data_IF_682156246215
#
_entry.id   IF_682156246215
#
_cell.length_a   1.000
_cell.length_b   1.000
_cell.length_c   1.000
_cell.angle_alpha   90.00
_cell.angle_beta   90.00
_cell.angle_gamma   90.00
#
_symmetry.space_group_name_H-M   'P 1'
#
loop_
_entity.id
_entity.type
_entity.pdbx_description
1 polymer ?
#
# COMPACT_ATOMS: atom_id res chain seq x y z
N UNK A 1 -23.45 -10.13 18.03
CA UNK A 1 -22.52 -9.81 16.80
C UNK A 1 -23.17 -10.77 15.82
N UNK A 2 -23.98 -9.99 14.64
CA UNK A 2 -23.88 -10.66 13.05
C UNK A 2 -22.62 -10.95 12.80
N UNK A 3 -22.80 -12.68 12.72
CA UNK A 3 -21.57 -13.19 12.12
C UNK A 3 -21.45 -12.71 10.72
N UNK A 4 -20.78 -12.11 10.33
CA UNK A 4 -20.04 -11.64 8.70
C UNK A 4 -19.93 -12.94 7.95
N UNK A 5 -21.39 -13.49 7.13
CA UNK A 5 -21.12 -14.05 6.79
C UNK A 5 -20.42 -14.80 4.95
N UNK A 6 -19.38 -15.51 4.74
CA UNK A 6 -18.64 -16.02 3.52
C UNK A 6 -19.41 -16.77 3.10
N UNK A 7 -19.33 -17.14 1.55
CA UNK A 7 -18.14 -16.16 0.58
C UNK A 7 -18.40 -14.89 0.76
N UNK A 8 -17.48 -13.26 0.70
CA UNK A 8 -17.74 -12.71 -0.16
C UNK A 8 -17.74 -12.35 -1.45
N UNK A 9 -19.14 -11.78 -1.62
CA UNK A 9 -18.83 -11.57 -3.80
C UNK A 9 -18.64 -10.69 -3.84
N UNK A 10 -18.53 -9.51 -3.40
CA UNK A 10 -17.93 -8.39 -3.30
C UNK A 10 -16.85 -8.00 -2.39
N UNK A 11 -15.56 -8.00 -3.45
CA UNK A 11 -13.96 -8.20 -2.70
C UNK A 11 -13.52 -6.86 -3.40
N UNK A 12 -12.35 -6.36 -2.65
CA UNK A 12 -11.56 -5.38 -3.31
C UNK A 12 -10.22 -5.90 -3.76
N UNK A 13 -9.63 -6.37 -4.81
CA UNK A 13 -8.04 -6.73 -5.19
C UNK A 13 -7.06 -5.69 -5.71
N UNK A 14 -6.19 -5.63 -5.47
CA UNK A 14 -5.42 -4.07 -5.94
C UNK A 14 -5.68 -2.68 -5.15
N UNK A 15 -5.17 -1.98 -5.71
CA UNK A 15 -5.26 -0.44 -5.43
C UNK A 15 -6.29 0.39 -5.76
N UNK A 16 -6.58 1.04 -5.13
CA UNK A 16 -7.92 2.45 -5.55
C UNK A 16 -7.21 3.37 -6.41
N UNK A 17 -7.58 4.06 -6.91
CA UNK A 17 -7.57 5.33 -7.61
C UNK A 17 -6.62 6.48 -6.40
N UNK A 18 -5.27 6.62 -6.56
CA UNK A 18 -5.21 7.75 -6.10
C UNK A 18 -5.55 9.16 -6.16
N UNK A 19 -5.69 9.68 -4.91
CA UNK A 19 -6.03 11.31 -4.80
C UNK A 19 -5.12 11.84 -5.63
N UNK A 20 -5.49 13.34 -5.66
CA UNK A 20 -4.76 14.09 -6.51
C UNK A 20 -3.58 14.70 -5.03
N UNK A 21 -3.88 15.13 -4.24
CA UNK A 21 -3.81 15.15 -2.57
C UNK A 21 -2.28 14.37 -2.53
N UNK A 22 -2.56 13.16 -2.36
CA UNK A 22 -1.55 12.12 -2.16
C UNK A 22 -0.79 11.88 -3.51
N UNK A 23 -1.07 11.92 -4.70
CA UNK A 23 0.22 11.94 -5.91
C UNK A 23 1.09 13.30 -5.82
N UNK A 24 0.12 14.28 -5.10
CA UNK A 24 1.64 15.89 -4.67
C UNK A 24 2.00 15.66 -3.68
N UNK A 25 1.86 14.76 -2.67
CA UNK A 25 2.71 14.76 -1.55
C UNK A 25 3.58 13.73 -2.14
N UNK A 26 3.58 12.54 -2.47
CA UNK A 26 4.39 11.74 -2.69
C UNK A 26 5.42 12.12 -3.86
N UNK A 27 4.98 12.96 -4.54
CA UNK A 27 5.99 14.52 -5.73
C UNK A 27 6.81 14.90 -4.87
N UNK A 28 5.93 15.68 -3.98
CA UNK A 28 6.76 16.71 -3.20
C UNK A 28 8.24 16.52 -2.30
N UNK A 29 7.94 15.19 -1.89
CA UNK A 29 8.60 13.62 -1.02
C UNK A 29 9.71 13.57 -1.55
N UNK A 30 9.74 12.72 -2.78
CA UNK A 30 10.48 12.42 -3.63
C UNK A 30 11.68 13.67 -4.41
N UNK A 31 11.19 14.62 -4.17
CA UNK A 31 11.98 16.03 -4.56
C UNK A 31 12.70 16.48 -3.30
N UNK A 32 12.35 15.86 -2.08
CA UNK A 32 12.85 16.49 -0.68
C UNK A 32 12.00 17.79 -0.30
N UNK A 33 10.62 18.32 -0.91
CA UNK A 33 9.94 19.15 -0.49
C UNK A 33 9.42 18.83 0.83
N UNK A 34 9.17 17.50 0.94
CA UNK A 34 8.05 17.48 2.48
C UNK A 34 8.81 15.76 3.33
N UNK A 35 8.63 16.13 4.34
CA UNK A 35 9.12 15.16 5.46
C UNK A 35 8.36 13.49 5.02
N UNK A 36 9.31 13.01 5.88
CA UNK A 36 8.40 11.45 5.31
C UNK A 36 7.23 11.07 6.84
N UNK A 37 7.63 12.04 8.15
CA UNK A 37 6.31 12.41 8.96
C UNK A 37 5.24 12.95 8.06
N UNK A 38 5.36 13.98 7.28
CA UNK A 38 4.44 14.77 6.97
C UNK A 38 3.93 14.12 5.50
N UNK A 39 4.32 13.15 4.59
CA UNK A 39 3.84 12.24 4.09
C UNK A 39 2.85 11.20 4.58
N UNK A 40 3.42 10.65 5.71
CA UNK A 40 3.04 9.13 6.41
C UNK A 40 1.53 10.28 6.53
N UNK A 41 1.54 11.10 7.35
CA UNK A 41 0.09 12.05 7.74
C UNK A 41 -0.56 11.93 6.69
N UNK A 42 -0.28 12.64 5.78
CA UNK A 42 -1.32 12.62 4.46
C UNK A 42 -1.70 11.47 4.05
N UNK A 43 -1.13 10.28 4.19
CA UNK A 43 -1.42 8.91 3.58
C UNK A 43 -2.94 8.13 4.30
N UNK A 44 -2.11 8.94 6.02
CA UNK A 44 -3.18 8.09 7.16
C UNK A 44 -4.69 8.74 7.03
N UNK A 45 -4.28 10.27 6.43
CA UNK A 45 -5.68 10.69 6.39
C UNK A 45 -6.61 10.66 5.12
N UNK A 46 -6.30 10.29 4.33
CA UNK A 46 -6.34 9.93 2.76
C UNK A 46 -6.90 7.76 2.43
N UNK A 47 -6.46 7.22 3.61
CA UNK A 47 -6.46 5.85 4.01
C UNK A 47 -7.73 5.77 5.07
N UNK A 48 -8.04 7.12 6.16
CA UNK A 48 -9.32 7.02 6.65
C UNK A 48 -10.31 7.47 5.48
N UNK A 49 -10.56 8.53 4.89
CA UNK A 49 -11.26 8.80 4.14
C UNK A 49 -11.65 7.93 3.21
N UNK A 50 -11.04 6.91 2.42
CA UNK A 50 -11.09 5.55 1.75
C UNK A 50 -11.86 4.44 2.28
N UNK A 51 -11.02 4.18 4.22
CA UNK A 51 -12.02 3.36 4.78
C UNK A 51 -13.31 3.65 4.53
N UNK A 52 -13.78 4.92 5.34
CA UNK A 52 -14.85 5.22 5.28
C UNK A 52 -15.90 5.20 4.00
N UNK A 53 -15.29 5.67 2.70
CA UNK A 53 -16.24 5.64 1.85
C UNK A 53 -16.65 3.92 1.27
N UNK A 54 -15.30 3.20 1.63
CA UNK A 54 -15.53 1.66 1.69
C UNK A 54 -16.94 0.87 2.69
N UNK A 55 -17.13 1.31 3.71
CA UNK A 55 -18.55 1.14 5.23
C UNK A 55 -19.41 1.78 4.01
N UNK A 56 -19.33 2.95 3.69
CA UNK A 56 -20.77 3.85 3.13
C UNK A 56 -21.05 3.14 1.89
N UNK A 57 -20.36 2.38 1.30
CA UNK A 57 -20.75 2.10 0.07
C UNK A 57 -21.28 0.35 0.60
N UNK A 58 -20.87 -0.29 1.84
CA UNK A 58 -21.18 -1.36 2.64
C UNK A 58 -20.26 -2.83 1.54
N UNK A 59 -19.21 -2.49 1.59
CA UNK A 59 -18.07 -3.70 1.92
C UNK A 59 -17.73 -4.12 3.08
N UNK A 60 -17.62 -5.34 3.08
CA UNK A 60 -17.51 -6.03 4.64
C UNK A 60 -16.21 -6.24 4.85
N UNK A 61 -15.61 -5.89 3.73
CA UNK A 61 -13.95 -6.03 3.45
C UNK A 61 -13.39 -5.11 3.14
N UNK A 62 -12.40 -4.19 4.24
CA UNK A 62 -11.76 -3.26 3.52
C UNK A 62 -10.15 -2.98 4.03
N UNK A 63 -9.97 -2.08 2.73
CA UNK A 63 -8.23 -2.24 2.49
C UNK A 63 -7.73 -0.62 2.63
N UNK A 64 -6.18 -0.58 2.51
CA UNK A 64 -5.64 0.46 2.52
C UNK A 64 -5.86 0.83 0.80
N UNK A 65 -6.24 0.09 0.12
CA UNK A 65 -6.15 0.84 -1.67
C UNK A 65 -5.18 0.81 -2.01
N UNK A 66 -3.77 0.05 -0.97
CA UNK A 66 -2.48 0.42 -1.55
C UNK A 66 -1.69 2.10 -1.77
N UNK A 67 -2.40 2.48 -0.93
CA UNK A 67 -2.19 3.83 -0.91
C UNK A 67 -0.74 4.20 -0.41
N UNK A 68 0.25 3.72 0.24
CA UNK A 68 1.13 3.60 0.58
C UNK A 68 2.27 3.28 -0.40
N UNK A 69 1.71 2.23 -1.36
CA UNK A 69 2.89 1.40 -2.37
C UNK A 69 3.09 2.64 -3.50
N UNK A 70 4.55 2.57 -3.68
CA UNK A 70 5.22 2.68 -4.86
C UNK A 70 5.05 2.13 -6.12
N UNK A 71 5.32 0.40 -5.81
CA UNK A 71 5.02 -0.78 -6.65
C UNK A 71 4.28 -2.29 -5.34
N UNK A 72 3.39 -2.81 -6.75
CA UNK A 72 2.45 -3.76 -5.93
C UNK A 72 2.87 -4.75 -5.37
N UNK A 73 4.25 -4.97 -5.80
CA UNK A 73 5.37 -6.07 -5.17
C UNK A 73 6.16 -5.86 -4.73
N UNK A 74 7.31 -4.75 -5.77
CA UNK A 74 8.78 -4.26 -4.74
C UNK A 74 8.52 -3.86 -3.49
N UNK A 75 7.31 -2.51 -3.21
CA UNK A 75 7.33 -2.42 -1.71
C UNK A 75 7.37 -3.36 -0.37
N UNK A 76 6.95 -4.76 -0.61
CA UNK A 76 6.20 -6.01 -0.17
C UNK A 76 8.23 -6.39 0.00
N UNK A 77 8.79 -6.80 -1.01
CA UNK A 77 10.35 -7.28 -0.65
C UNK A 77 11.00 -6.61 -0.25
N UNK A 78 11.41 -4.55 -0.98
CA UNK A 78 11.99 -3.81 0.11
C UNK A 78 11.64 -3.84 1.45
N UNK A 79 10.72 -4.33 1.86
CA UNK A 79 10.31 -4.08 3.63
C UNK A 79 11.10 -5.39 4.13
N UNK A 80 11.74 -6.82 3.41
CA UNK A 80 12.17 -7.53 3.94
C UNK A 80 13.75 -7.17 4.39
N UNK A 81 14.03 -7.78 5.42
CA UNK A 81 15.67 -7.63 5.31
C UNK A 81 16.89 -8.44 4.85
N UNK A 82 17.55 -7.98 4.19
CA UNK A 82 18.24 -9.11 3.17
C UNK A 82 18.04 -8.89 1.64
N UNK A 83 17.63 -7.59 1.62
CA UNK A 83 16.65 -7.34 0.00
C UNK A 83 16.94 -5.77 0.03
N UNK A 84 17.56 -5.06 -1.32
CA UNK A 84 18.22 -3.88 -0.94
C UNK A 84 16.99 -3.45 -2.30
N UNK A 85 16.90 -1.95 -3.14
CA UNK A 85 16.66 -1.56 -4.27
C UNK A 85 17.38 -1.53 -5.03
N UNK A 86 17.39 -1.77 -6.18
CA UNK A 86 18.29 -2.26 -7.04
C UNK A 86 17.79 -0.97 -8.51
N UNK A 87 18.72 -0.31 -8.94
CA UNK A 87 18.09 0.14 -10.23
C UNK A 87 18.99 -0.70 -11.06
N UNK A 88 18.32 -0.81 -12.16
CA UNK A 88 18.14 -1.59 -13.61
C UNK A 88 18.11 -0.99 -15.07
N UNK A 89 19.07 -0.94 -15.46
CA UNK A 89 18.98 -0.33 -17.00
C UNK A 89 17.78 0.28 -17.79
N UNK A 90 16.89 -0.80 -17.52
CA UNK A 90 15.37 -0.37 -18.49
C UNK A 90 14.67 -1.52 -17.39
N UNK A 91 13.09 -0.77 -17.49
CA UNK A 91 12.01 -1.03 -16.97
C UNK A 91 11.34 -1.76 -17.66
N UNK A 92 10.18 -2.72 -17.09
CA UNK A 92 9.39 -3.64 -18.29
C UNK A 92 8.43 -2.55 -18.90
N UNK A 93 8.50 -3.32 -20.20
CA UNK A 93 7.43 -2.35 -21.10
C UNK A 93 6.54 -3.47 -21.49
N UNK A 94 4.96 -2.17 -21.33
CA UNK A 94 3.56 -2.60 -21.63
C UNK A 94 3.29 -1.88 -22.05
N UNK A 95 2.74 -2.01 -23.80
CA UNK A 95 1.85 -1.81 -24.67
C UNK A 95 2.83 0.16 -25.04
N UNK A 96 4.07 0.30 -25.03
CA UNK A 96 5.00 1.35 -25.31
C UNK A 96 5.18 2.15 -24.38
N UNK A 97 4.88 1.94 -23.26
CA UNK A 97 5.08 2.45 -21.70
C UNK A 97 5.66 1.52 -21.02
N UNK A 98 7.15 2.83 -20.77
CA UNK A 98 8.58 1.70 -19.75
C UNK A 98 7.95 2.29 -18.30
N UNK A 99 8.43 1.23 -17.51
CA UNK A 99 7.84 1.86 -15.55
C UNK A 99 8.97 1.61 -15.48
N UNK A 100 9.33 2.14 -14.24
CA UNK A 100 10.75 3.30 -13.44
C UNK A 100 11.77 2.24 -13.38
N UNK A 101 12.79 1.88 -13.77
CA UNK A 101 13.88 0.99 -13.90
C UNK A 101 14.44 0.45 -12.42
N UNK A 102 13.43 -0.11 -11.66
CA UNK A 102 14.06 -0.35 -9.75
C UNK A 102 13.00 -2.06 -10.26
N UNK A 103 13.98 -3.02 -8.89
CA UNK A 103 14.12 -3.92 -9.13
C UNK A 103 14.80 -4.36 -7.38
N UNK A 104 14.48 -5.40 -6.95
CA UNK A 104 15.33 -5.76 -5.96
C UNK A 104 16.72 -6.88 -5.79
N UNK A 105 17.62 -6.32 -4.86
CA UNK A 105 19.10 -7.18 -5.02
C UNK A 105 18.75 -8.33 -3.67
N UNK A 106 18.87 -9.76 -3.45
CA UNK A 106 19.12 -10.42 -2.55
C UNK A 106 20.75 -9.89 -1.92
N UNK A 107 20.52 -9.56 -0.81
CA UNK A 107 22.27 -9.14 0.06
C UNK A 107 22.57 -9.45 1.10
N UNK A 108 21.44 -10.72 1.64
CA UNK A 108 22.05 -11.44 2.96
C UNK A 108 20.66 -12.46 2.97
N UNK A 109 20.52 -12.91 4.13
CA UNK A 109 19.58 -14.24 4.55
C UNK A 109 18.53 -13.27 4.31
N UNK A 110 16.98 -13.51 3.99
CA UNK A 110 16.24 -12.91 4.00
C UNK A 110 15.02 -12.90 5.52
N UNK A 111 14.51 -12.03 5.97
CA UNK A 111 13.98 -11.91 6.90
C UNK A 111 13.05 -10.99 7.32
N UNK A 112 11.89 -10.98 7.91
CA UNK A 112 10.32 -10.73 7.63
C UNK A 112 10.49 -9.53 9.22
N UNK A 113 11.27 -9.57 9.70
CA UNK A 113 11.42 -8.97 10.99
C UNK A 113 11.23 -7.66 10.75
N UNK A 114 9.66 -6.95 11.34
CA UNK A 114 9.99 -5.12 11.50
C UNK A 114 9.64 -4.56 10.28
N UNK A 115 8.96 -5.50 9.61
CA UNK A 115 8.19 -5.43 7.84
C UNK A 115 7.12 -4.09 8.05
N UNK A 116 7.18 -3.06 7.18
CA UNK A 116 6.25 -1.86 7.40
C UNK A 116 4.99 -2.43 7.09
N UNK A 117 4.43 -3.23 6.43
CA UNK A 117 3.19 -3.73 6.35
C UNK A 117 2.36 -4.14 7.49
N UNK A 118 3.55 -4.40 8.35
CA UNK A 118 2.31 -4.67 9.68
C UNK A 118 2.13 -3.60 10.19
N UNK A 119 2.77 -2.65 10.45
CA UNK A 119 2.02 -1.10 10.38
C UNK A 119 1.22 -0.54 10.06
N UNK A 120 1.20 -0.91 8.71
CA UNK A 120 0.09 -0.39 8.42
C UNK A 120 -1.37 -1.18 7.69
N UNK A 121 -1.28 -2.55 8.70
CA UNK A 121 -2.11 -3.24 8.34
C UNK A 121 -2.97 -3.19 9.68
N UNK A 122 -2.10 -2.65 10.99
CA UNK A 122 -2.63 -2.33 12.66
C UNK A 122 -3.53 -1.49 12.48
N UNK A 123 -3.17 -0.38 11.26
CA UNK A 123 -3.64 1.25 10.88
C UNK A 123 -5.22 1.03 10.44
N UNK A 124 -4.92 0.02 9.37
CA UNK A 124 -6.34 -0.46 8.68
C UNK A 124 -7.16 -0.96 9.84
N UNK A 125 -6.84 -1.87 11.03
CA UNK A 125 -7.30 -2.34 11.94
C UNK A 125 -8.24 -1.80 13.16
N UNK A 126 -7.29 -0.46 13.58
CA UNK A 126 -8.15 0.48 14.81
C UNK A 126 -9.29 0.90 13.52
N UNK A 127 -9.25 1.16 12.20
CA UNK A 127 -10.38 1.90 11.88
C UNK A 127 -11.11 0.92 11.17
N UNK A 128 -11.21 -0.04 11.01
CA UNK A 128 -11.99 -1.25 10.42
C UNK A 128 -13.20 -1.19 11.61
N UNK A 129 -13.10 -1.22 12.61
CA UNK A 129 -14.74 -1.09 13.73
C UNK A 129 -15.31 -2.71 13.01
N UNK A 130 -16.80 -2.83 12.34
CA UNK A 130 -17.00 -4.29 12.43
C UNK A 130 -16.71 -4.67 11.05
N UNK A 131 -16.24 -3.82 9.95
CA UNK A 131 -15.64 -4.40 8.71
C UNK A 131 -14.19 -5.66 9.18
N UNK A 132 -14.01 -6.39 8.27
CA UNK A 132 -13.19 -6.90 8.27
C UNK A 132 -11.70 -6.57 7.32
N UNK A 133 -10.86 -5.88 8.19
CA UNK A 133 -9.39 -5.20 7.45
C UNK A 133 -8.62 -6.47 6.79
N UNK A 134 -8.27 -6.07 5.74
CA UNK A 134 -7.27 -6.76 4.65
C UNK A 134 -6.39 -6.19 4.02
N UNK A 135 -5.06 -6.75 4.21
CA UNK A 135 -3.89 -6.64 3.50
C UNK A 135 -3.79 -7.18 2.23
N UNK A 136 -3.44 -6.54 1.34
CA UNK A 136 -3.05 -7.05 -0.07
C UNK A 136 -1.54 -7.49 0.46
N UNK A 137 -0.88 -8.34 -0.44
CA UNK A 137 0.49 -8.74 -0.68
C UNK A 137 0.68 -9.46 -1.75
N UNK A 138 1.66 -9.52 -2.44
CA UNK A 138 1.62 -9.94 -3.25
C UNK A 138 2.06 -11.84 -3.04
#
# INVERSE_FOLDING_TARGET
MEQVKLPFRADIVGSFLRPERLKKARKDFESGLLSPAALQQIEDEEIEKLIAEQKVVGLQVITDGEFRRSWWHLDFFWGLGGIEKKAVGQGYVFHNLETRPESVKVTGKITGYNHPMIAHFRFIQKLAGQAIPKQTIP
#
